data_IF_133558700871
#
_entry.id   IF_133558700871
#
_cell.length_a   1.000
_cell.length_b   1.000
_cell.length_c   1.000
_cell.angle_alpha   90.00
_cell.angle_beta   90.00
_cell.angle_gamma   90.00
#
_symmetry.space_group_name_H-M   'P 1'
#
loop_
_entity.id
_entity.type
_entity.pdbx_description
1 polymer ?
#
# COMPACT_ATOMS: atom_id res chain seq x y z
N UNK A 1 9.52 13.59 14.56
CA UNK A 1 9.01 12.05 15.40
C UNK A 1 9.64 11.31 15.65
N UNK A 2 9.35 10.45 16.58
CA UNK A 2 9.90 9.34 16.52
C UNK A 2 8.86 7.94 16.24
N UNK A 3 9.22 6.46 15.39
CA UNK A 3 8.54 5.36 15.33
C UNK A 3 8.49 4.85 16.33
N UNK A 4 7.63 4.19 17.19
CA UNK A 4 8.04 3.16 18.13
C UNK A 4 8.17 1.43 17.14
N UNK A 5 9.70 1.20 17.10
CA UNK A 5 10.16 0.53 16.30
C UNK A 5 11.29 0.01 17.37
N UNK A 6 11.87 -1.50 16.68
CA UNK A 6 12.99 -1.84 17.35
C UNK A 6 14.26 -1.79 15.94
N UNK A 7 15.04 -0.94 16.28
CA UNK A 7 16.38 -0.88 15.71
C UNK A 7 17.05 -2.11 15.15
N UNK A 8 17.05 -3.03 15.94
CA UNK A 8 17.78 -4.32 15.74
C UNK A 8 17.21 -5.46 14.56
N UNK A 9 15.58 -4.85 14.37
CA UNK A 9 14.52 -5.69 13.13
C UNK A 9 15.19 -4.88 12.47
N UNK A 10 15.57 -5.93 10.61
CA UNK A 10 15.25 -5.69 9.45
C UNK A 10 14.23 -5.68 8.53
N UNK A 11 13.51 -4.05 8.45
CA UNK A 11 12.29 -3.56 8.04
C UNK A 11 12.00 -4.51 6.55
N UNK A 12 10.98 -4.96 5.73
CA UNK A 12 10.66 -4.50 4.43
C UNK A 12 9.68 -3.15 4.69
N UNK A 13 9.57 -2.31 3.30
CA UNK A 13 8.70 -1.71 2.84
C UNK A 13 7.71 -2.02 1.97
N UNK A 14 6.25 -1.92 1.86
CA UNK A 14 5.93 -1.66 0.51
C UNK A 14 5.82 -0.51 -0.05
N UNK A 15 6.43 0.36 -0.51
CA UNK A 15 7.02 1.15 -1.06
C UNK A 15 6.38 1.30 -2.60
N UNK A 16 5.25 1.84 -2.29
CA UNK A 16 4.62 2.39 -3.78
C UNK A 16 4.83 3.79 -4.38
N UNK A 17 5.70 4.73 -4.13
CA UNK A 17 6.18 5.66 -4.53
C UNK A 17 5.65 7.27 -4.34
N UNK A 18 4.05 7.07 -3.78
CA UNK A 18 3.00 7.93 -3.27
C UNK A 18 3.94 8.41 -2.07
N UNK A 19 3.16 9.49 -1.85
CA UNK A 19 3.44 11.09 -0.32
C UNK A 19 3.72 9.76 0.70
N UNK A 20 2.93 8.92 1.02
CA UNK A 20 2.78 8.60 2.60
C UNK A 20 4.20 7.40 2.56
N UNK A 21 4.27 6.25 1.77
CA UNK A 21 5.53 5.74 1.40
C UNK A 21 7.06 5.87 0.99
N UNK A 22 6.55 7.38 0.97
CA UNK A 22 7.99 7.92 -0.20
C UNK A 22 8.82 8.96 1.73
N UNK A 23 7.61 9.45 2.50
CA UNK A 23 8.26 10.30 3.43
C UNK A 23 7.90 9.29 4.93
N UNK A 24 7.53 8.10 4.54
CA UNK A 24 8.23 6.82 5.48
C UNK A 24 9.40 5.70 4.92
N UNK A 25 10.08 5.64 4.23
CA UNK A 25 10.88 5.43 3.59
C UNK A 25 11.82 6.34 4.21
N UNK A 26 11.76 8.01 3.69
CA UNK A 26 12.89 8.91 4.04
C UNK A 26 13.29 9.00 5.52
N UNK A 27 12.05 9.14 6.52
CA UNK A 27 12.02 8.79 8.38
C UNK A 27 12.96 7.87 8.31
N UNK A 28 12.64 6.80 8.09
CA UNK A 28 12.84 5.29 9.07
C UNK A 28 14.53 5.49 8.43
N UNK A 29 14.90 5.43 7.28
CA UNK A 29 16.51 5.96 7.11
C UNK A 29 16.95 7.46 7.64
N UNK A 30 16.18 8.04 8.18
CA UNK A 30 17.07 8.86 8.62
C UNK A 30 17.13 9.07 10.30
N UNK A 31 16.42 8.33 10.56
CA UNK A 31 16.42 7.64 11.92
C UNK A 31 17.43 6.62 12.32
N UNK A 32 17.95 6.07 10.88
CA UNK A 32 18.85 4.79 10.93
C UNK A 32 18.45 3.62 11.38
N UNK A 33 16.67 3.00 10.71
CA UNK A 33 16.53 1.83 10.34
C UNK A 33 17.50 1.21 9.31
N UNK A 34 17.32 0.01 9.35
CA UNK A 34 17.58 -0.99 8.60
C UNK A 34 16.22 -1.17 7.75
N UNK A 35 16.16 -0.77 6.81
CA UNK A 35 15.17 -1.40 5.83
C UNK A 35 15.09 -1.10 4.17
N UNK A 36 14.59 -2.23 3.57
CA UNK A 36 14.77 -1.90 2.09
C UNK A 36 13.34 -1.84 1.89
N UNK A 37 13.05 -0.88 0.35
CA UNK A 37 12.00 -0.38 -0.09
C UNK A 37 11.72 -1.95 -0.59
N UNK A 38 10.35 -2.37 -1.07
CA UNK A 38 9.88 -3.44 -1.87
C UNK A 38 8.83 -3.05 -2.89
N UNK A 39 9.05 -2.88 -4.56
CA UNK A 39 7.76 -1.37 -5.30
C UNK A 39 7.17 -3.21 -5.67
N UNK A 40 6.07 -2.94 -5.97
CA UNK A 40 5.24 -3.76 -6.73
C UNK A 40 4.86 -3.59 -7.91
N UNK A 41 5.37 -4.11 -9.16
CA UNK A 41 4.83 -3.25 -10.37
C UNK A 41 3.71 -4.27 -11.19
N UNK A 42 2.46 -3.96 -11.16
CA UNK A 42 1.49 -4.46 -11.60
C UNK A 42 1.10 -3.86 -12.93
N UNK A 43 -0.16 -4.35 -13.47
CA UNK A 43 -0.91 -3.57 -14.62
C UNK A 43 -1.60 -2.41 -14.40
N UNK A 44 -2.19 -2.72 -12.96
CA UNK A 44 -3.07 -1.63 -12.50
C UNK A 44 -2.49 -0.61 -11.78
N UNK A 45 -1.20 -0.41 -11.60
CA UNK A 45 -0.38 0.78 -11.38
C UNK A 45 -0.42 2.03 -12.41
N UNK A 46 -0.75 3.08 -12.22
CA UNK A 46 -0.43 4.39 -12.63
C UNK A 46 1.80 4.06 -13.08
N UNK A 47 1.96 4.41 -14.12
CA UNK A 47 3.36 3.94 -14.52
C UNK A 47 4.33 5.02 -13.70
N UNK A 48 3.42 6.31 -13.83
CA UNK A 48 4.26 7.33 -12.95
C UNK A 48 4.91 7.38 -11.54
N UNK A 49 3.93 6.31 -11.09
CA UNK A 49 4.14 6.90 -9.49
C UNK A 49 5.58 5.63 -9.61
N UNK A 50 5.51 4.65 -10.19
CA UNK A 50 6.83 3.28 -10.42
C UNK A 50 7.86 4.05 -11.00
N UNK A 51 7.83 5.25 -11.90
CA UNK A 51 9.01 5.93 -11.89
C UNK A 51 9.64 7.04 -10.87
N UNK A 52 8.91 7.41 -9.99
CA UNK A 52 9.09 8.65 -8.88
C UNK A 52 9.19 7.61 -7.77
N UNK A 53 9.04 6.23 -7.56
CA UNK A 53 9.61 5.68 -6.68
C UNK A 53 11.06 4.90 -6.92
N UNK A 54 11.65 4.87 -8.03
CA UNK A 54 12.94 4.40 -8.15
C UNK A 54 13.51 5.73 -8.37
N UNK A 55 12.98 7.06 -8.57
CA UNK A 55 13.71 8.82 -8.49
C UNK A 55 14.23 8.78 -6.63
N UNK A 56 13.30 8.77 -5.90
CA UNK A 56 13.04 9.32 -4.93
C UNK A 56 13.92 7.91 -3.80
N UNK A 57 13.69 6.61 -3.90
CA UNK A 57 14.63 5.11 -3.48
C UNK A 57 16.19 6.19 -3.98
N UNK A 58 16.56 6.50 -5.04
CA UNK A 58 18.08 6.69 -5.39
C UNK A 58 18.45 8.00 -4.78
N UNK A 59 17.73 9.06 -4.72
CA UNK A 59 18.10 10.30 -4.49
C UNK A 59 18.26 10.13 -2.69
N UNK A 60 17.39 8.71 -2.32
CA UNK A 60 17.46 8.59 -0.29
C UNK A 60 18.69 7.16 -0.08
N UNK A 61 19.09 7.14 -1.44
CA UNK A 61 20.49 6.10 -0.84
C UNK A 61 19.70 4.96 -0.30
N UNK A 62 18.25 4.80 -0.86
CA UNK A 62 17.50 3.42 0.55
C UNK A 62 17.61 2.15 -0.97
N UNK A 63 18.14 0.56 -0.24
CA UNK A 63 17.99 -0.37 -0.79
C UNK A 63 16.33 -0.50 -1.73
N UNK A 64 16.57 -0.86 -2.87
CA UNK A 64 14.86 -0.90 -3.65
C UNK A 64 15.20 -2.17 -4.21
N UNK A 65 13.67 -3.32 -4.52
CA UNK A 65 13.58 -4.59 -4.88
C UNK A 65 12.28 -3.54 -5.61
N UNK A 66 12.14 -4.13 -7.38
CA UNK A 66 11.23 -3.96 -7.90
C UNK A 66 10.48 -5.18 -8.45
N UNK A 67 9.39 -5.26 -8.01
CA UNK A 67 8.95 -7.03 -7.84
C UNK A 67 7.90 -6.97 -9.02
N UNK A 68 8.37 -7.36 -10.07
CA UNK A 68 6.87 -7.67 -11.12
C UNK A 68 5.80 -8.76 -10.67
N UNK A 69 4.78 -8.18 -10.77
CA UNK A 69 3.46 -9.35 -10.74
C UNK A 69 2.63 -9.23 -12.04
N UNK A 70 2.29 -10.84 -12.80
CA UNK A 70 1.85 -10.91 -13.49
C UNK A 70 0.33 -11.03 -13.08
N UNK A 71 -0.72 -10.35 -13.97
CA UNK A 71 -2.35 -9.98 -12.70
C UNK A 71 -2.82 -10.87 -14.02
N UNK A 72 -2.55 -11.66 -14.97
CA UNK A 72 -3.43 -12.31 -16.04
C UNK A 72 -3.36 -13.89 -15.30
N UNK A 73 -2.11 -14.18 -14.28
CA UNK A 73 -2.19 -15.43 -13.86
C UNK A 73 -2.47 -15.25 -12.33
N UNK A 74 -3.10 -16.26 -12.04
CA UNK A 74 -3.80 -16.52 -10.55
C UNK A 74 -4.13 -15.74 -9.83
N UNK A 75 -4.77 -14.52 -10.41
CA UNK A 75 -5.50 -13.42 -9.71
C UNK A 75 -6.87 -12.97 -10.01
N UNK A 76 -7.56 -14.50 -10.33
CA UNK A 76 -9.34 -14.33 -11.03
C UNK A 76 -10.15 -13.38 -10.20
N UNK A 77 -10.02 -13.30 -8.55
CA UNK A 77 -10.56 -12.88 -7.44
C UNK A 77 -10.60 -11.22 -7.64
N UNK A 78 -9.07 -10.55 -8.03
CA UNK A 78 -8.76 -9.14 -8.45
C UNK A 78 -9.48 -8.93 -9.49
N UNK A 79 -9.19 -9.96 -10.64
CA UNK A 79 -9.98 -9.35 -12.53
C UNK A 79 -10.96 -9.31 -12.23
N UNK A 80 -12.07 -10.14 -11.09
CA UNK A 80 -13.49 -10.24 -11.30
C UNK A 80 -13.99 -8.75 -10.47
N UNK A 81 -13.10 -7.94 -9.95
CA UNK A 81 -13.55 -6.24 -9.69
C UNK A 81 -14.48 -6.27 -8.51
N UNK A 82 -14.30 -7.50 -8.01
CA UNK A 82 -15.78 -7.19 -6.61
C UNK A 82 -15.13 -5.83 -5.66
N UNK A 83 -16.48 -5.20 -4.94
CA UNK A 83 -16.82 -4.15 -4.11
C UNK A 83 -15.53 -4.13 -3.48
N UNK A 84 -14.60 -5.48 -2.90
CA UNK A 84 -13.68 -5.63 -1.67
C UNK A 84 -12.48 -5.93 -3.00
N UNK A 85 -12.50 -5.36 -4.19
CA UNK A 85 -11.08 -5.79 -4.86
C UNK A 85 -9.88 -5.30 -4.42
N UNK A 86 -9.64 -4.19 -3.20
CA UNK A 86 -8.71 -3.52 -2.75
C UNK A 86 -8.15 -5.15 -1.26
N UNK A 87 -9.09 -5.39 -1.14
CA UNK A 87 -8.22 -6.54 -0.19
C UNK A 87 -7.59 -7.63 -0.88
N UNK A 88 -8.01 -8.47 -1.93
CA UNK A 88 -7.39 -9.45 -2.82
C UNK A 88 -5.94 -8.77 -3.43
N UNK A 89 -5.82 -7.26 -3.59
CA UNK A 89 -5.06 -6.48 -4.37
C UNK A 89 -4.00 -6.84 -3.29
N UNK A 90 -4.38 -5.87 -2.28
CA UNK A 90 -3.65 -5.69 -1.15
C UNK A 90 -2.74 -7.07 -0.74
N UNK A 91 -3.73 -8.34 -0.29
CA UNK A 91 -3.18 -9.38 -0.27
C UNK A 91 -1.99 -9.95 -1.02
N UNK A 92 -2.19 -10.09 -2.39
CA UNK A 92 -0.93 -9.98 -3.51
C UNK A 92 0.02 -9.64 -3.43
N UNK A 93 -0.31 -8.03 -3.16
CA UNK A 93 1.01 -6.72 -2.92
C UNK A 93 2.08 -7.81 -1.93
N UNK A 94 1.62 -8.21 -0.53
CA UNK A 94 2.19 -7.86 0.78
C UNK A 94 2.17 -9.18 0.71
N UNK A 95 1.90 -10.02 -0.07
CA UNK A 95 2.19 -11.88 0.26
C UNK A 95 3.15 -12.28 -0.98
N UNK A 96 3.36 -11.38 -1.86
CA UNK A 96 4.83 -11.59 -2.94
C UNK A 96 5.68 -10.63 -2.06
N UNK A 97 5.53 -9.11 -1.44
CA UNK A 97 6.47 -9.25 -0.51
C UNK A 97 7.19 -9.46 0.58
N UNK A 98 6.15 -10.30 1.04
CA UNK A 98 6.68 -11.08 2.26
C UNK A 98 7.62 -12.31 1.89
N UNK A 99 7.35 -12.95 0.56
CA UNK A 99 8.13 -14.29 0.33
C UNK A 99 9.59 -13.61 -0.38
N UNK A 100 9.38 -12.24 -0.55
CA UNK A 100 11.10 -11.84 -0.90
C UNK A 100 11.94 -11.46 0.18
N UNK A 101 11.20 -10.47 1.17
CA UNK A 101 11.64 -10.13 2.15
C UNK A 101 12.10 -11.31 3.11
N UNK A 102 11.78 -12.80 2.58
CA UNK A 102 12.09 -13.96 3.78
C UNK A 102 13.58 -14.35 2.95
N UNK A 103 13.88 -14.18 1.96
CA UNK A 103 14.39 -14.64 1.32
C UNK A 103 15.98 -13.41 1.43
N UNK A 104 15.63 -12.47 1.83
CA UNK A 104 16.64 -11.09 2.12
C UNK A 104 16.40 -11.04 3.95
N UNK A 105 16.30 -11.57 4.60
CA UNK A 105 16.39 -12.27 6.40
C UNK A 105 15.43 -11.27 6.71
N UNK A 106 14.26 -10.54 6.12
CA UNK A 106 13.37 -9.26 6.89
C UNK A 106 12.48 -10.21 7.27
N UNK A 107 11.64 -9.68 8.21
CA UNK A 107 10.80 -10.24 9.82
C UNK A 107 9.54 -9.23 9.76
N UNK A 108 9.67 -7.99 9.28
CA UNK A 108 8.49 -7.25 9.34
C UNK A 108 8.12 -6.40 8.28
N UNK A 109 7.05 -6.44 8.32
CA UNK A 109 6.82 -5.55 6.66
C UNK A 109 5.77 -4.12 7.50
N UNK A 110 6.47 -2.99 6.69
CA UNK A 110 5.64 -1.94 6.79
C UNK A 110 5.07 -1.31 5.80
N UNK A 111 4.16 -0.45 6.22
CA UNK A 111 2.91 0.29 5.22
C UNK A 111 3.04 1.82 5.01
N UNK A 112 2.72 2.54 4.01
CA UNK A 112 2.55 4.02 4.44
C UNK A 112 0.96 4.54 4.56
N UNK A 113 0.20 3.31 5.65
CA UNK A 113 -1.03 3.66 6.02
C UNK A 113 -1.39 4.77 7.02
N UNK A 114 -1.98 5.63 6.54
CA UNK A 114 -1.93 6.60 7.62
C UNK A 114 -3.02 6.98 8.69
N UNK A 115 -2.99 7.89 9.56
CA UNK A 115 -4.50 8.25 10.63
C UNK A 115 -5.68 8.52 9.61
N UNK A 116 -5.37 9.06 8.63
CA UNK A 116 -6.95 9.36 7.83
C UNK A 116 -7.48 8.34 7.05
N UNK A 117 -6.93 7.51 7.05
CA UNK A 117 -7.12 6.07 6.02
C UNK A 117 -8.50 5.37 6.80
N UNK A 118 -9.74 5.60 6.82
CA UNK A 118 -10.61 4.98 6.87
C UNK A 118 -10.44 4.02 7.40
N UNK A 119 -10.50 2.87 8.80
CA UNK A 119 -11.04 1.31 8.29
C UNK A 119 -12.00 0.98 7.76
N UNK A 120 -13.21 1.75 8.20
CA UNK A 120 -14.33 1.43 7.78
C UNK A 120 -14.74 1.29 6.14
N UNK A 121 -13.85 2.06 5.69
CA UNK A 121 -14.19 2.15 4.20
C UNK A 121 -13.08 1.33 3.18
N UNK A 122 -11.96 0.99 3.96
CA UNK A 122 -11.07 0.00 3.07
C UNK A 122 -11.28 -1.47 2.81
N UNK A 123 -11.83 -1.99 2.16
CA UNK A 123 -11.60 -3.49 2.44
C UNK A 123 -9.60 -4.34 2.62
N UNK A 124 -8.96 -3.24 1.96
CA UNK A 124 -7.65 -3.66 2.39
C UNK A 124 -7.04 -3.51 3.64
N UNK A 125 -7.89 -2.93 4.74
CA UNK A 125 -7.13 -3.17 6.29
C UNK A 125 -7.36 -4.51 6.57
N UNK A 126 -8.04 -5.80 5.74
CA UNK A 126 -7.97 -7.20 6.43
C UNK A 126 -6.65 -7.33 5.57
N UNK A 127 -6.27 -7.12 4.86
CA UNK A 127 -4.86 -8.11 4.41
C UNK A 127 -4.02 -7.18 5.42
N UNK A 128 -3.97 -5.87 5.89
CA UNK A 128 -2.92 -5.70 6.84
C UNK A 128 -3.22 -6.51 8.34
N UNK A 129 -4.00 -6.46 8.54
CA UNK A 129 -4.50 -7.40 10.17
C UNK A 129 -3.78 -8.80 9.44
N UNK A 130 -4.64 -9.55 8.55
CA UNK A 130 -4.21 -11.13 8.62
C UNK A 130 -2.66 -11.46 7.89
N UNK A 131 -1.90 -10.41 7.57
CA UNK A 131 -0.49 -10.52 7.46
C UNK A 131 0.47 -10.04 8.00
N UNK A 132 0.01 -9.38 9.22
CA UNK A 132 0.36 -8.90 10.19
C UNK A 132 1.22 -7.62 9.82
N UNK A 133 1.18 -6.90 9.24
CA UNK A 133 1.77 -5.60 8.12
C UNK A 133 1.59 -4.44 9.14
N UNK A 134 3.17 -3.82 9.52
CA UNK A 134 2.99 -3.08 10.61
C UNK A 134 2.77 -1.06 9.78
N UNK A 135 1.69 -0.63 10.39
CA UNK A 135 1.93 0.72 10.09
C UNK A 135 1.87 1.81 10.67
N UNK A 136 3.39 1.95 9.95
CA UNK A 136 4.01 3.25 11.38
C UNK A 136 3.38 4.61 11.42
N UNK A 137 2.95 5.09 10.53
CA UNK A 137 2.57 6.80 10.35
C UNK A 137 0.80 6.29 11.24
N UNK A 138 0.25 5.53 10.98
CA UNK A 138 -1.25 5.48 11.53
C UNK A 138 -1.18 4.99 13.42
N UNK A 139 0.08 4.40 13.34
CA UNK A 139 0.49 4.43 15.09
C UNK A 139 0.72 5.37 15.47
N UNK A 140 1.70 6.31 14.81
CA UNK A 140 2.13 7.75 15.29
C UNK A 140 0.98 8.78 15.15
N UNK A 141 -0.23 8.67 14.90
CA UNK A 141 -1.74 9.44 14.78
C UNK A 141 -0.85 10.34 13.47
N UNK A 142 -0.14 10.00 12.62
CA UNK A 142 0.12 11.11 11.60
C UNK A 142 -0.96 10.90 10.51
N UNK A 143 -1.81 11.75 10.07
CA UNK A 143 -2.51 12.24 8.99
C UNK A 143 -2.21 12.87 7.85
N UNK A 144 -2.74 12.64 6.81
CA UNK A 144 -2.20 12.79 5.47
C UNK A 144 -1.18 14.35 4.97
N UNK A 145 -2.31 15.22 6.33
CA UNK A 145 -1.70 16.60 5.86
C UNK A 145 -0.31 16.80 6.41
N UNK A 146 0.08 15.98 8.14
CA UNK A 146 1.17 16.05 8.70
C UNK A 146 2.29 15.38 8.09
N UNK A 147 1.49 14.07 7.08
CA UNK A 147 2.92 13.43 6.12
C UNK A 147 3.01 14.68 4.90
N UNK A 148 2.39 15.52 4.20
CA UNK A 148 2.47 16.13 3.39
C UNK A 148 3.39 17.26 3.88
N UNK A 149 3.07 18.11 5.18
CA UNK A 149 4.23 18.77 6.02
C UNK A 149 5.46 18.51 6.08
N UNK A 150 5.64 17.18 6.72
CA UNK A 150 6.55 16.73 6.92
C UNK A 150 7.53 16.24 5.86
N UNK A 151 6.81 15.77 4.85
CA UNK A 151 7.44 15.49 3.58
C UNK A 151 8.24 16.91 2.74
N UNK A 152 7.39 18.09 3.41
CA UNK A 152 8.02 19.70 2.63
C UNK A 152 9.06 19.90 3.22
N UNK A 153 8.96 19.42 4.67
CA UNK A 153 10.42 20.21 5.59
C UNK A 153 11.42 18.93 4.94
N UNK A 154 11.21 17.80 4.26
CA UNK A 154 12.80 17.19 3.99
C UNK A 154 12.98 17.37 2.63
N UNK A 155 12.15 18.63 2.40
CA UNK A 155 12.01 18.75 0.28
C UNK A 155 11.94 17.82 -0.12
N UNK A 156 11.47 16.97 0.06
CA UNK A 156 10.65 15.38 -0.82
C UNK A 156 9.85 16.11 -2.13
N UNK A 157 10.39 15.18 -2.98
CA UNK A 157 9.22 16.19 -4.26
C UNK A 157 7.87 15.39 -4.21
N UNK A 158 7.76 14.66 -4.01
CA UNK A 158 5.90 14.09 -3.72
C UNK A 158 5.07 14.69 -2.14
N UNK A 159 5.84 15.62 -1.84
CA UNK A 159 4.87 16.59 -0.91
C UNK A 159 4.02 17.02 -1.28
N UNK A 160 3.93 17.35 -2.69
CA UNK A 160 2.66 18.32 -3.21
C UNK A 160 2.34 17.12 -4.32
N UNK A 161 2.95 16.04 -4.61
CA UNK A 161 2.25 15.19 -5.44
C UNK A 161 0.79 15.19 -5.05
N UNK A 162 -0.11 14.89 -6.16
CA UNK A 162 -1.51 14.03 -6.21
C UNK A 162 -1.60 12.56 -5.49
N UNK A 163 -2.72 12.49 -4.92
CA UNK A 163 -2.69 10.79 -4.31
C UNK A 163 -3.53 10.47 -5.86
N UNK A 164 -3.10 9.34 -6.32
CA UNK A 164 -3.78 8.68 -7.23
C UNK A 164 -4.63 7.14 -6.72
N UNK A 165 -5.60 6.91 -7.79
CA UNK A 165 -6.06 5.76 -7.61
C UNK A 165 -5.29 5.17 -8.44
N UNK A 166 -5.00 3.54 -8.51
CA UNK A 166 -4.85 2.49 -9.03
C UNK A 166 -6.43 2.38 -10.46
N UNK A 167 -5.59 2.08 -11.58
CA UNK A 167 -6.78 1.66 -12.82
C UNK A 167 -7.93 0.81 -12.62
N UNK A 168 -7.71 0.36 -12.00
CA UNK A 168 -8.82 -0.80 -11.22
C UNK A 168 -10.04 0.05 -10.73
N UNK A 169 -9.70 1.26 -10.11
CA UNK A 169 -10.54 2.18 -9.79
C UNK A 169 -11.82 2.69 -10.66
N UNK A 170 -11.26 2.98 -11.65
CA UNK A 170 -12.03 2.65 -12.95
C UNK A 170 -13.46 2.07 -13.72
N UNK A 171 -13.12 1.13 -13.26
CA UNK A 171 -14.10 -0.05 -13.45
C UNK A 171 -15.14 0.16 -12.45
N UNK A 172 -16.31 -0.25 -12.82
CA UNK A 172 -17.69 -0.12 -12.30
C UNK A 172 -17.17 -1.47 -11.27
N UNK A 173 -17.92 -1.60 -10.44
CA UNK A 173 -18.28 -2.71 -9.69
C UNK A 173 -18.94 -4.03 -10.04
N UNK A 174 -17.75 -5.36 -9.81
CA UNK A 174 -18.18 -6.76 -10.85
C UNK A 174 -17.63 -6.31 -12.19
N UNK A 175 -17.68 -5.33 -12.36
CA UNK A 175 -17.17 -5.13 -14.02
C UNK A 175 -15.72 -5.78 -14.05
N UNK A 176 -15.65 -6.79 -15.14
CA UNK A 176 -14.43 -8.07 -14.81
C UNK A 176 -13.44 -6.79 -15.84
N UNK A 177 -12.10 -6.78 -15.28
CA UNK A 177 -10.67 -6.34 -15.83
C UNK A 177 -10.11 -7.34 -16.62
N UNK A 178 -10.43 -7.13 -17.95
CA UNK A 178 -9.50 -7.72 -18.91
C UNK A 178 -8.38 -6.90 -19.76
N UNK A 179 -7.50 -7.49 -20.39
CA UNK A 179 -6.51 -6.73 -20.88
C UNK A 179 -6.74 -5.97 -21.79
N UNK A 180 -7.95 -5.96 -22.43
CA UNK A 180 -8.74 -5.13 -24.09
C UNK A 180 -9.03 -3.93 -22.96
N UNK A 181 -10.18 -4.46 -21.94
CA UNK A 181 -10.79 -3.27 -21.25
C UNK A 181 -9.67 -2.57 -20.31
N UNK A 182 -8.69 -2.90 -19.68
CA UNK A 182 -7.65 -2.20 -18.96
C UNK A 182 -6.73 -1.09 -20.07
N UNK A 183 -6.41 -1.70 -21.29
CA UNK A 183 -5.63 -0.62 -22.25
C UNK A 183 -6.69 0.58 -22.82
N UNK A 184 -7.96 -0.08 -22.83
CA UNK A 184 -8.79 0.76 -23.20
C UNK A 184 -9.16 2.30 -22.26
N UNK A 185 -9.58 1.94 -20.88
CA UNK A 185 -9.10 2.41 -19.67
C UNK A 185 -8.31 3.66 -19.53
N UNK A 186 -6.38 2.93 -19.89
CA UNK A 186 -5.54 3.59 -19.62
C UNK A 186 -5.52 4.62 -20.74
N UNK A 187 -5.64 4.35 -22.18
CA UNK A 187 -6.09 4.90 -23.17
C UNK A 187 -7.08 5.94 -23.39
N UNK A 188 -8.20 6.04 -22.19
CA UNK A 188 -9.01 7.07 -21.93
C UNK A 188 -8.56 7.83 -21.12
N UNK A 189 -7.63 7.25 -19.84
CA UNK A 189 -7.35 8.06 -18.96
C UNK A 189 -6.07 9.09 -19.82
N UNK A 190 -5.31 8.77 -20.19
CA UNK A 190 -4.22 9.17 -20.75
C UNK A 190 -4.60 10.21 -22.18
N UNK A 191 -6.04 10.30 -22.71
CA UNK A 191 -6.47 11.34 -23.05
C UNK A 191 -7.21 12.12 -22.48
N UNK A 192 -7.77 11.93 -21.37
CA UNK A 192 -8.50 13.09 -20.86
C UNK A 192 -7.31 13.66 -19.56
N UNK A 193 -6.19 13.31 -19.49
CA UNK A 193 -5.42 13.95 -18.44
C UNK A 193 -3.83 14.00 -19.14
N UNK A 194 -3.74 14.37 -20.31
CA UNK A 194 -2.42 14.61 -20.65
C UNK A 194 -1.01 15.23 -19.91
N UNK A 195 -1.41 15.81 -18.94
CA UNK A 195 -0.94 15.72 -18.00
C UNK A 195 -0.84 15.14 -16.66
N UNK A 196 -1.39 13.93 -16.92
CA UNK A 196 -2.06 12.66 -15.69
C UNK A 196 -0.76 12.37 -14.50
N UNK A 197 0.02 13.17 -14.91
CA UNK A 197 0.98 13.14 -13.80
C UNK A 197 0.61 14.31 -12.66
N UNK A 198 -0.61 15.07 -12.70
CA UNK A 198 -0.95 16.05 -12.12
C UNK A 198 -2.30 15.92 -11.24
N UNK A 199 -3.21 15.35 -11.68
CA UNK A 199 -4.77 15.56 -11.54
C UNK A 199 -5.77 14.91 -11.23
N UNK A 200 -5.39 13.29 -10.98
CA UNK A 200 -6.60 12.81 -10.86
C UNK A 200 -6.79 12.25 -9.52
N UNK A 201 -7.39 12.78 -8.92
CA UNK A 201 -8.46 12.45 -7.38
C UNK A 201 -9.41 11.55 -7.63
N UNK A 202 -9.17 10.73 -8.41
CA UNK A 202 -10.36 9.77 -7.58
C UNK A 202 -10.29 9.00 -5.96
N UNK A 203 -11.25 9.15 -5.36
CA UNK A 203 -11.18 8.35 -4.11
C UNK A 203 -10.92 6.79 -4.57
N UNK A 204 -10.86 6.26 -5.27
CA UNK A 204 -10.62 4.90 -5.93
C UNK A 204 -11.30 3.97 -4.96
N UNK A 205 -12.40 4.24 -4.21
CA UNK A 205 -13.35 3.47 -3.20
C UNK A 205 -14.56 3.81 -4.05
N UNK A 206 -15.13 2.73 -4.21
CA UNK A 206 -16.71 2.09 -4.40
C UNK A 206 -16.83 2.23 -3.09
N UNK A 207 -17.98 2.85 -2.84
CA UNK A 207 -18.40 3.19 -1.54
C UNK A 207 -19.03 1.75 -1.33
N UNK A 208 -18.60 1.37 -0.60
CA UNK A 208 -19.68 -0.06 0.22
C UNK A 208 -21.33 0.53 0.51
N UNK A 209 -22.25 -0.67 0.16
CA UNK A 209 -23.31 -0.44 0.99
C UNK A 209 -23.45 -0.66 2.10
N UNK A 210 -24.50 0.06 3.42
CA UNK A 210 -24.46 -0.38 4.10
C UNK A 210 -23.96 -1.62 5.35
N UNK A 211 -24.88 -2.79 4.13
CA UNK A 211 -24.87 -4.05 4.28
C UNK A 211 -22.84 -4.34 4.39
N UNK A 212 -22.16 -4.19 2.90
CA UNK A 212 -21.09 -4.41 2.86
C UNK A 212 -20.03 -3.77 3.93
N UNK A 213 -20.12 -2.48 4.09
CA UNK A 213 -19.42 -1.29 5.40
C UNK A 213 -19.44 -2.56 6.81
N UNK A 214 -21.11 -3.42 7.12
CA UNK A 214 -21.20 -3.73 8.41
C UNK A 214 -20.40 -5.10 8.20
N UNK A 215 -20.32 -6.08 7.27
CA UNK A 215 -19.90 -7.02 6.81
C UNK A 215 -18.02 -6.69 6.98
N UNK A 216 -17.33 -5.50 6.18
CA UNK A 216 -16.01 -5.30 6.19
C UNK A 216 -15.71 -5.02 7.47
N UNK A 217 -16.36 -4.21 8.57
CA UNK A 217 -16.09 -3.76 10.12
C UNK A 217 -15.76 -5.26 10.90
N UNK A 218 -16.80 -6.41 10.48
CA UNK A 218 -16.36 -7.86 10.96
C UNK A 218 -15.70 -8.54 10.96
N UNK A 219 -15.31 -8.82 9.33
CA UNK A 219 -13.87 -9.09 8.85
C UNK A 219 -12.23 -8.37 9.33
N UNK A 220 -12.61 -6.98 9.41
CA UNK A 220 -11.73 -6.45 9.81
C UNK A 220 -11.52 -6.50 11.60
N UNK A 221 -12.32 -6.58 12.29
CA UNK A 221 -12.62 -6.57 13.51
C UNK A 221 -12.10 -8.75 13.67
N UNK A 222 -12.36 -9.16 12.83
CA UNK A 222 -12.13 -10.80 13.45
C UNK A 222 -10.61 -11.38 12.78
N UNK A 223 -10.37 -10.50 11.76
CA UNK A 223 -8.38 -10.55 11.40
C UNK A 223 -7.61 -10.29 12.53
N UNK A 224 -8.25 -8.62 13.11
CA UNK A 224 -7.53 -8.19 14.17
C UNK A 224 -6.91 -9.08 15.55
N UNK A 225 -8.61 -9.82 15.40
CA UNK A 225 -8.38 -10.74 16.96
C UNK A 225 -7.86 -11.94 16.88
N UNK A 226 -7.51 -12.73 15.82
CA UNK A 226 -7.27 -13.79 14.91
C UNK A 226 -5.09 -13.43 15.50
N UNK A 227 -4.85 -12.53 14.60
CA UNK A 227 -3.44 -12.02 14.67
C UNK A 227 -3.00 -12.02 16.19
N UNK A 228 -3.69 -11.28 16.92
CA UNK A 228 -3.63 -11.06 18.47
C UNK A 228 -3.44 -12.21 19.10
N UNK A 229 -4.83 -13.20 18.64
CA UNK A 229 -4.09 -14.42 19.22
C UNK A 229 -2.70 -15.16 19.11
N UNK A 230 -2.50 -15.30 18.02
CA UNK A 230 -0.84 -15.61 17.16
C UNK A 230 0.07 -15.30 17.73
N UNK A 231 0.09 -13.39 17.88
CA UNK A 231 0.86 -12.96 18.58
C UNK A 231 1.52 -13.77 20.29
N UNK A 232 0.31 -13.57 20.71
CA UNK A 232 -0.19 -13.94 22.02
C UNK A 232 0.36 -15.74 22.00
N UNK A 233 -0.17 -16.56 21.83
CA UNK A 233 0.53 -17.83 21.37
C UNK A 233 2.19 -18.27 21.04
N UNK A 234 2.58 -17.31 20.14
CA UNK A 234 3.80 -17.30 19.58
C UNK A 234 4.55 -16.52 20.82
N UNK A 235 4.16 -15.40 21.51
CA UNK A 235 5.23 -15.46 22.70
C UNK A 235 4.89 -16.18 23.93
N UNK A 236 3.97 -16.98 24.47
CA UNK A 236 4.09 -17.84 25.08
C UNK A 236 4.65 -19.28 25.18
N UNK A 237 4.93 -19.87 23.70
CA UNK A 237 5.74 -20.77 23.36
C UNK A 237 7.19 -20.33 23.37
N UNK A 238 7.43 -19.38 23.88
CA UNK A 238 9.31 -18.85 23.80
C UNK A 238 9.57 -18.35 25.33
N UNK A 239 8.57 -18.92 26.58
CA UNK A 239 9.08 -18.45 28.16
C UNK A 239 9.13 -20.36 28.37
#
# INVERSE_FOLDING_TARGET
MQFDLDKKVKYGLAYSGGVDSCYLLAELLRQGFDVKAYTILDDLQITRDTDDSVTIASMLGADQEIIRVNLWEGHDELRANPWNRCYYCKSMVFGTILEHMKKDGRTVLLDGTNASDREDRRPGFRAIHELGVVSPLRAAGMTKDMVREQSAKLGLPTANKPSYACYGAYFGKNEAITPESLAATVNKFMAEHPDAADRVRTDGNIEPSPAEAAALERENAAARAARERETREAAESHE
#
